data_IF_257175858844
#
_entry.id   IF_257175858844
#
_cell.length_a   1.000
_cell.length_b   1.000
_cell.length_c   1.000
_cell.angle_alpha   90.00
_cell.angle_beta   90.00
_cell.angle_gamma   90.00
#
_symmetry.space_group_name_H-M   'P 1'
#
loop_
_entity.id
_entity.type
_entity.pdbx_description
1 polymer ?
#
# COMPACT_ATOMS: atom_id res chain seq x y z
N UNK A 1 13.29 -0.02 7.04
CA UNK A 1 13.92 1.41 6.82
C UNK A 1 13.16 2.59 6.46
N UNK A 2 14.06 3.18 6.54
CA UNK A 2 13.63 4.50 6.53
C UNK A 2 14.42 5.39 5.46
N UNK A 3 13.97 6.04 4.32
CA UNK A 3 15.17 6.39 3.39
C UNK A 3 14.11 7.98 2.70
N UNK A 4 15.27 9.12 3.17
CA UNK A 4 14.95 10.55 3.15
C UNK A 4 16.01 10.52 2.05
N UNK A 5 15.37 12.08 1.80
CA UNK A 5 16.08 13.07 0.66
C UNK A 5 15.74 12.49 -1.02
N UNK A 6 15.05 11.66 -1.66
CA UNK A 6 14.64 11.10 -2.61
C UNK A 6 13.93 12.64 -2.86
N UNK A 7 14.65 12.43 -4.61
CA UNK A 7 13.82 13.06 -5.32
C UNK A 7 12.92 13.04 -5.69
N UNK A 8 11.51 13.94 -5.79
CA UNK A 8 10.38 13.58 -6.60
C UNK A 8 10.05 13.23 -8.01
N UNK A 9 9.38 12.33 -7.95
CA UNK A 9 9.07 12.13 -9.80
C UNK A 9 10.15 11.29 -9.86
N UNK A 10 11.04 10.13 -9.40
CA UNK A 10 12.15 9.69 -9.64
C UNK A 10 11.92 7.78 -9.66
N UNK A 11 12.80 7.71 -10.18
CA UNK A 11 13.06 6.03 -10.30
C UNK A 11 14.37 5.64 -9.08
N UNK A 12 13.97 4.79 -8.25
CA UNK A 12 14.95 4.04 -7.33
C UNK A 12 14.67 2.90 -7.45
N UNK A 13 16.61 2.10 -7.60
CA UNK A 13 16.31 0.32 -7.39
C UNK A 13 16.44 0.31 -5.89
N UNK A 14 16.26 -0.69 -5.82
CA UNK A 14 16.44 -1.35 -4.29
C UNK A 14 16.96 -2.99 -3.52
N UNK A 15 17.81 -3.43 -3.25
CA UNK A 15 18.19 -4.73 -2.68
C UNK A 15 17.58 -5.13 -1.07
N UNK A 16 17.28 -6.19 -0.75
CA UNK A 16 16.88 -6.56 -0.01
C UNK A 16 18.00 -7.67 0.53
N UNK A 17 18.42 -7.69 1.66
CA UNK A 17 19.42 -8.74 2.32
C UNK A 17 19.16 -9.05 3.47
N UNK A 18 19.20 -9.94 4.06
CA UNK A 18 19.20 -10.94 5.03
C UNK A 18 21.25 -11.25 5.75
N UNK A 19 21.64 -10.36 6.14
CA UNK A 19 23.20 -10.10 6.55
C UNK A 19 23.86 -10.09 5.26
N UNK A 20 24.67 -10.96 4.72
CA UNK A 20 25.16 -10.53 3.27
C UNK A 20 24.78 -11.06 2.57
N UNK A 21 23.28 -12.26 2.68
CA UNK A 21 22.49 -12.87 1.53
C UNK A 21 21.85 -11.89 0.77
N UNK A 22 21.93 -11.90 -0.63
CA UNK A 22 20.92 -10.67 -0.75
C UNK A 22 19.45 -11.33 -1.40
N UNK A 23 18.68 -10.92 -1.22
CA UNK A 23 17.06 -11.86 -1.15
C UNK A 23 16.84 -11.44 -2.82
N UNK A 24 17.22 -10.04 -2.97
CA UNK A 24 15.84 -9.78 -4.22
C UNK A 24 17.25 -10.55 -5.67
N UNK A 25 16.38 -10.85 -6.72
CA UNK A 25 17.54 -10.59 -8.13
C UNK A 25 18.23 -9.55 -8.15
N UNK A 26 19.72 -9.32 -8.98
CA UNK A 26 20.77 -8.49 -9.62
C UNK A 26 20.35 -7.39 -11.07
N UNK A 27 18.77 -7.87 -10.94
CA UNK A 27 18.16 -6.90 -12.06
C UNK A 27 17.15 -5.46 -11.82
N UNK A 28 16.96 -5.04 -12.61
CA UNK A 28 16.01 -3.60 -12.79
C UNK A 28 14.15 -4.16 -12.06
N UNK A 29 14.17 -5.36 -11.76
CA UNK A 29 12.79 -6.04 -11.28
C UNK A 29 12.26 -5.08 -10.09
N UNK A 30 13.25 -4.71 -9.06
CA UNK A 30 12.96 -4.19 -7.95
C UNK A 30 13.15 -2.92 -8.26
N UNK A 31 12.19 -2.10 -8.16
CA UNK A 31 11.88 -0.28 -7.93
C UNK A 31 11.30 0.30 -7.31
N UNK A 32 10.69 1.40 -6.67
CA UNK A 32 9.99 2.45 -6.63
C UNK A 32 10.14 3.73 -7.12
N UNK A 33 8.85 4.13 -7.51
CA UNK A 33 9.03 5.97 -7.68
C UNK A 33 8.57 6.69 -6.87
N UNK A 34 9.39 7.81 -6.73
CA UNK A 34 8.94 8.93 -5.99
C UNK A 34 7.50 9.73 -6.31
N UNK A 35 6.59 9.98 -6.02
CA UNK A 35 5.29 10.86 -5.85
C UNK A 35 5.80 11.98 -6.61
N UNK A 36 4.98 12.71 -7.59
CA UNK A 36 5.40 13.92 -7.99
C UNK A 36 5.18 15.13 -7.24
N UNK A 37 5.93 15.94 -7.28
CA UNK A 37 5.56 17.37 -6.72
C UNK A 37 4.11 17.81 -6.65
N UNK A 38 3.72 17.92 -5.09
CA UNK A 38 2.08 18.72 -5.22
C UNK A 38 1.90 19.96 -5.99
N UNK A 39 0.63 19.70 -7.06
CA UNK A 39 0.54 20.63 -7.64
C UNK A 39 0.43 20.05 -9.28
N UNK A 40 1.65 18.63 -9.45
CA UNK A 40 1.88 18.71 -10.64
C UNK A 40 0.87 17.85 -11.30
N UNK A 41 0.91 18.54 -12.76
CA UNK A 41 -0.42 17.79 -14.24
C UNK A 41 0.45 16.77 -14.54
N UNK A 42 -0.35 15.92 -13.64
CA UNK A 42 0.69 14.49 -15.01
C UNK A 42 -1.15 13.40 -15.02
N UNK A 43 -1.27 12.36 -15.94
CA UNK A 43 -1.79 11.67 -15.36
C UNK A 43 -1.38 10.84 -14.09
N UNK A 44 -2.61 10.26 -13.63
CA UNK A 44 -2.48 9.48 -12.37
C UNK A 44 -3.12 8.00 -12.94
N UNK A 45 -2.96 7.06 -12.96
CA UNK A 45 -3.27 5.95 -12.87
C UNK A 45 -2.90 4.99 -11.74
N UNK A 46 -4.19 4.39 -11.37
CA UNK A 46 -4.35 3.81 -9.71
C UNK A 46 -5.23 2.64 -9.99
N UNK A 47 -5.17 1.65 -9.11
CA UNK A 47 -5.64 0.27 -8.86
C UNK A 47 -6.49 0.53 -7.30
N UNK A 48 -7.90 0.39 -7.16
CA UNK A 48 -8.73 0.22 -5.93
C UNK A 48 -8.80 -0.81 -6.18
N UNK A 49 -9.14 -1.57 -4.78
CA UNK A 49 -9.26 -2.99 -4.69
C UNK A 49 -9.91 -3.01 -3.12
N UNK A 50 -11.14 -3.74 -2.47
CA UNK A 50 -11.29 -4.27 -1.28
C UNK A 50 -11.65 -6.03 -1.47
N UNK A 51 -11.81 -6.05 -0.07
CA UNK A 51 -12.17 -7.53 0.50
C UNK A 51 -11.83 -8.56 -0.72
N UNK A 52 -10.71 -8.59 -0.75
CA UNK A 52 -9.72 -9.68 -1.66
C UNK A 52 -8.69 -10.70 -1.33
N UNK A 53 -8.84 -10.26 0.24
CA UNK A 53 -7.89 -11.46 0.88
C UNK A 53 -7.91 -12.74 1.25
N UNK A 54 -8.96 -13.38 -0.12
CA UNK A 54 -9.44 -14.64 0.39
C UNK A 54 -7.78 -15.47 0.27
N UNK A 55 -6.82 -15.41 -1.05
CA UNK A 55 -5.78 -16.08 -0.92
C UNK A 55 -6.48 -17.36 -2.34
N UNK A 56 -7.20 -16.71 -2.86
CA UNK A 56 -8.01 -17.91 -3.79
C UNK A 56 -7.66 -17.28 -4.78
N UNK A 57 -8.83 -18.76 -5.81
CA UNK A 57 -7.86 -18.50 -7.27
C UNK A 57 -8.48 -16.84 -7.94
N UNK A 58 -9.44 -16.50 -7.51
CA UNK A 58 -10.66 -15.49 -8.06
C UNK A 58 -9.56 -14.34 -7.97
N UNK A 59 -9.47 -14.17 -6.46
CA UNK A 59 -7.96 -13.15 -6.43
C UNK A 59 -7.09 -12.90 -7.46
N UNK A 60 -6.30 -13.93 -7.64
CA UNK A 60 -5.59 -14.35 -8.98
C UNK A 60 -5.75 -13.96 -9.74
N UNK A 61 -6.67 -14.72 -10.47
CA UNK A 61 -7.52 -14.00 -11.54
C UNK A 61 -7.29 -12.29 -11.76
N UNK A 62 -8.45 -11.60 -10.90
CA UNK A 62 -8.88 -10.03 -10.15
C UNK A 62 -7.04 -9.26 -10.57
N UNK A 63 -6.64 -9.72 -10.04
CA UNK A 63 -5.02 -9.90 -9.99
C UNK A 63 -4.24 -9.58 -11.34
N UNK A 64 -4.08 -10.32 -11.73
CA UNK A 64 -3.72 -11.25 -13.25
C UNK A 64 -4.36 -10.11 -14.62
N UNK A 65 -5.59 -10.03 -14.59
CA UNK A 65 -6.44 -9.26 -15.48
C UNK A 65 -6.29 -7.89 -15.26
N UNK A 66 -6.00 -7.27 -14.18
CA UNK A 66 -5.25 -6.25 -13.96
C UNK A 66 -3.53 -5.61 -14.44
N UNK A 67 -3.13 -6.57 -14.03
CA UNK A 67 -2.06 -6.34 -14.70
C UNK A 67 -1.43 -6.36 -16.54
N UNK A 68 -2.31 -7.41 -16.85
CA UNK A 68 -2.62 -7.36 -18.33
C UNK A 68 -3.39 -6.78 -18.99
N UNK A 69 -4.15 -5.38 -18.50
CA UNK A 69 -4.81 -4.58 -18.82
C UNK A 69 -4.12 -2.84 -19.12
N UNK A 70 -3.23 -3.41 -18.04
CA UNK A 70 -2.08 -2.03 -17.85
C UNK A 70 -0.75 -2.00 -19.16
N UNK A 71 -0.40 -3.43 -19.09
CA UNK A 71 0.42 -3.97 -20.18
C UNK A 71 -0.40 -3.55 -21.16
N UNK A 72 -1.25 -3.85 -21.89
CA UNK A 72 -1.99 -3.55 -23.00
C UNK A 72 -2.45 -2.21 -23.07
N UNK A 73 -2.67 -1.45 -21.83
CA UNK A 73 -3.08 0.00 -22.33
C UNK A 73 -1.17 0.97 -22.34
N UNK A 74 -0.28 -0.18 -21.99
CA UNK A 74 0.88 0.85 -21.99
C UNK A 74 1.11 1.83 -20.59
N UNK A 75 -0.17 1.61 -19.62
CA UNK A 75 0.15 2.18 -18.31
C UNK A 75 0.92 1.92 -17.50
N UNK A 76 1.74 2.89 -16.68
CA UNK A 76 2.32 2.47 -15.41
C UNK A 76 1.58 2.81 -14.28
N UNK A 77 1.08 1.73 -13.41
CA UNK A 77 0.33 1.71 -12.26
C UNK A 77 1.17 2.79 -11.18
N UNK A 78 0.70 3.64 -10.98
CA UNK A 78 1.29 4.94 -9.85
C UNK A 78 0.67 4.73 -8.74
N UNK A 79 -0.22 4.22 -8.04
CA UNK A 79 -0.80 4.04 -6.72
C UNK A 79 -1.59 2.38 -6.55
N UNK A 80 -1.49 1.89 -5.93
CA UNK A 80 -2.51 0.23 -5.34
C UNK A 80 -3.18 1.15 -3.87
N UNK A 81 -4.09 1.47 -4.09
CA UNK A 81 -5.52 1.90 -2.90
C UNK A 81 -5.64 0.33 -2.33
N UNK A 82 -5.76 0.26 -1.36
CA UNK A 82 -6.51 -0.76 -1.01
C UNK A 82 -7.58 -0.44 0.16
N UNK A 83 -8.72 -0.90 0.10
CA UNK A 83 -9.89 -0.50 1.58
C UNK A 83 -10.45 -1.02 2.11
N UNK A 84 -9.43 -1.88 2.23
CA UNK A 84 -9.56 -2.83 3.59
C UNK A 84 -10.01 -4.36 3.42
N UNK A 85 -10.13 -5.70 3.91
CA UNK A 85 -10.19 -6.99 3.90
C UNK A 85 -8.67 -7.23 3.29
N UNK A 86 -8.08 -6.92 2.95
CA UNK A 86 -6.37 -7.34 2.76
C UNK A 86 -6.10 -8.98 3.11
N UNK A 87 -6.60 -9.77 4.20
CA UNK A 87 -5.63 -10.72 4.68
C UNK A 87 -7.29 -11.16 5.75
N UNK A 88 -7.96 -12.22 4.86
CA UNK A 88 -9.35 -13.25 5.57
C UNK A 88 -8.27 -14.18 6.53
N UNK A 89 -9.06 -14.68 7.04
CA UNK A 89 -10.29 -14.33 8.33
C UNK A 89 -10.22 -13.11 9.01
N UNK A 90 -8.89 -12.89 9.37
CA UNK A 90 -8.87 -12.03 10.72
C UNK A 90 -7.43 -11.74 10.61
N UNK A 91 -7.01 -10.66 9.67
CA UNK A 91 -5.96 -10.45 9.51
C UNK A 91 -4.54 -10.15 10.68
N UNK A 92 -4.44 -11.99 10.47
CA UNK A 92 -3.22 -12.66 10.97
C UNK A 92 -1.85 -11.93 10.09
N UNK A 93 -0.89 -12.12 10.64
CA UNK A 93 0.84 -12.13 10.01
C UNK A 93 0.99 -13.33 9.03
N UNK A 94 0.22 -14.63 9.05
CA UNK A 94 0.09 -15.37 8.23
C UNK A 94 -0.73 -15.15 7.05
N UNK A 95 -1.84 -14.43 7.37
CA UNK A 95 -2.81 -14.12 6.27
C UNK A 95 -2.47 -13.13 5.43
N UNK A 96 -1.59 -11.85 6.17
CA UNK A 96 -0.68 -11.10 5.69
C UNK A 96 -0.27 -11.62 4.26
N UNK A 97 1.22 -12.40 5.25
CA UNK A 97 2.04 -12.86 4.34
C UNK A 97 1.24 -14.23 2.97
N UNK A 98 0.69 -14.59 3.24
CA UNK A 98 -0.08 -15.84 1.78
C UNK A 98 -0.90 -14.80 1.46
N UNK A 99 -1.67 -14.40 1.59
CA UNK A 99 -2.77 -13.87 0.90
C UNK A 99 -2.94 -12.64 0.53
N UNK A 100 -2.35 -11.46 0.91
CA UNK A 100 -1.54 -10.12 0.29
C UNK A 100 -0.21 -10.00 -0.01
N UNK A 101 0.88 -10.50 0.76
CA UNK A 101 1.84 -10.02 0.38
C UNK A 101 2.40 -11.05 -1.29
N UNK A 102 2.43 -12.24 -0.51
CA UNK A 102 2.62 -12.87 -1.64
C UNK A 102 2.01 -13.31 -3.40
N UNK A 103 0.56 -12.86 -2.86
CA UNK A 103 -0.36 -12.59 -3.93
C UNK A 103 -0.05 -11.32 -5.11
N UNK A 104 0.22 -10.74 -4.45
CA UNK A 104 0.47 -8.76 -4.96
C UNK A 104 2.05 -8.76 -5.34
N UNK A 105 2.86 -9.53 -4.51
CA UNK A 105 3.93 -8.93 -4.94
C UNK A 105 4.87 -8.62 -6.08
N UNK A 106 3.87 -9.23 -7.05
CA UNK A 106 4.45 -9.00 -8.77
C UNK A 106 3.98 -7.06 -8.94
N UNK A 107 3.39 -6.97 -7.80
CA UNK A 107 2.56 -5.75 -7.62
C UNK A 107 3.42 -4.50 -6.83
N UNK A 108 3.43 -5.00 -5.67
CA UNK A 108 4.07 -4.28 -4.40
C UNK A 108 5.63 -4.09 -4.53
N UNK A 109 6.31 -4.83 -4.84
CA UNK A 109 7.40 -4.85 -4.84
C UNK A 109 7.98 -3.54 -6.22
N UNK A 110 7.12 -2.94 -6.71
CA UNK A 110 7.25 -1.53 -7.59
C UNK A 110 6.47 -0.68 -7.14
N UNK A 111 5.08 -0.81 -6.63
CA UNK A 111 3.74 0.22 -6.47
C UNK A 111 3.91 0.37 -5.35
N UNK A 112 3.37 1.66 -3.94
CA UNK A 112 3.07 1.78 -3.35
C UNK A 112 1.47 1.28 -2.82
N UNK A 113 1.24 0.87 -1.80
CA UNK A 113 0.06 0.39 -1.47
C UNK A 113 -0.17 1.40 -0.35
N UNK A 114 -1.29 1.97 -0.62
CA UNK A 114 -2.04 2.78 0.45
C UNK A 114 -3.22 1.93 1.03
N UNK A 115 -3.48 2.07 1.96
CA UNK A 115 -4.29 0.83 3.16
C UNK A 115 -5.59 1.77 3.98
N UNK A 116 -6.37 1.24 3.59
CA UNK A 116 -7.26 1.30 4.63
C UNK A 116 -7.32 -0.19 5.71
N UNK A 117 -7.80 -0.15 7.01
CA UNK A 117 -8.28 -1.21 7.90
C UNK A 117 -9.98 -1.69 7.50
N UNK A 118 -9.75 -3.43 7.09
CA UNK A 118 -10.67 -3.57 7.28
C UNK A 118 -11.23 -3.60 8.10
N UNK A 119 -12.69 -4.71 8.28
CA UNK A 119 -13.14 -5.31 9.77
C UNK A 119 -12.30 -6.74 10.15
N UNK A 120 -11.93 -7.21 8.77
CA UNK A 120 -11.13 -8.75 9.08
C UNK A 120 -9.60 -8.30 9.53
N UNK A 121 -8.95 -7.34 9.61
CA UNK A 121 -7.63 -6.92 9.98
C UNK A 121 -8.32 -6.47 11.23
N UNK A 122 -8.93 -5.71 11.70
CA UNK A 122 -9.62 -4.91 12.94
C UNK A 122 -10.18 -6.13 14.11
N UNK A 123 -9.60 -7.91 13.84
CA UNK A 123 -9.90 -9.11 14.59
C UNK A 123 -8.13 -8.95 15.79
N UNK A 124 -7.67 -8.14 14.92
CA UNK A 124 -5.86 -8.45 15.43
C UNK A 124 -4.94 -7.17 15.63
N UNK A 125 -5.91 -6.20 14.74
CA UNK A 125 -5.25 -4.79 14.79
C UNK A 125 -5.66 -3.67 15.83
N UNK A 126 -5.53 -2.64 16.02
CA UNK A 126 -6.12 -2.10 16.85
C UNK A 126 -5.92 -0.31 16.80
N UNK A 127 -6.56 0.44 15.84
CA UNK A 127 -6.25 1.72 15.26
C UNK A 127 -6.23 3.26 16.09
N UNK A 128 -6.70 2.66 17.35
CA UNK A 128 -6.90 3.63 18.77
C UNK A 128 -4.72 3.59 18.70
N UNK A 129 -4.28 2.65 19.41
CA UNK A 129 -2.63 2.75 19.89
C UNK A 129 -2.04 1.68 18.43
N UNK A 130 -2.43 1.76 17.39
CA UNK A 130 -1.74 1.30 16.20
C UNK A 130 -0.77 0.28 16.52
N UNK A 131 -1.42 -0.84 16.82
CA UNK A 131 -1.05 -2.21 16.58
C UNK A 131 -1.67 -3.26 16.28
N UNK A 132 -0.85 -4.17 15.88
CA UNK A 132 -1.56 -5.49 15.70
C UNK A 132 -0.33 -5.99 14.18
N UNK A 133 -0.86 -6.95 13.47
CA UNK A 133 -0.49 -7.27 12.11
C UNK A 133 -0.78 -5.87 10.81
N UNK A 134 -1.88 -5.43 10.58
CA UNK A 134 -1.96 -4.28 10.24
C UNK A 134 -0.90 -3.23 9.56
N UNK A 135 -0.54 -2.81 11.29
CA UNK A 135 0.40 -1.82 11.72
C UNK A 135 1.50 -2.11 11.56
N UNK A 136 2.26 -3.63 11.70
CA UNK A 136 3.50 -4.00 10.88
C UNK A 136 3.58 -4.21 9.97
N UNK A 137 2.72 -4.33 9.44
CA UNK A 137 2.71 -4.53 7.83
C UNK A 137 2.87 -2.68 6.84
N UNK A 138 2.25 -2.28 7.59
CA UNK A 138 2.24 -0.48 7.63
C UNK A 138 2.73 0.70 8.05
N UNK A 139 3.43 1.10 6.91
CA UNK A 139 3.65 2.48 8.00
C UNK A 139 2.88 3.58 7.43
N UNK A 140 1.98 4.07 7.98
CA UNK A 140 0.84 5.18 7.06
C UNK A 140 1.39 6.85 7.84
N UNK A 141 1.24 7.50 7.08
CA UNK A 141 1.80 9.01 7.76
C UNK A 141 0.90 9.85 8.55
N UNK A 142 1.28 9.92 9.96
CA UNK A 142 0.53 10.20 10.51
C UNK A 142 1.08 11.61 11.08
N UNK A 143 1.97 12.54 10.24
CA UNK A 143 2.48 13.59 11.04
C UNK A 143 2.58 14.83 9.41
N UNK A 144 1.77 14.45 8.19
CA UNK A 144 1.93 14.52 6.94
C UNK A 144 3.48 14.33 5.92
N UNK A 145 3.59 13.42 6.68
CA UNK A 145 5.43 12.68 5.47
C UNK A 145 4.69 12.92 4.33
N UNK A 146 3.50 12.26 3.77
CA UNK A 146 3.26 12.49 2.41
C UNK A 146 2.28 13.62 1.69
N UNK A 147 2.39 14.66 2.20
CA UNK A 147 1.39 15.76 2.11
C UNK A 147 0.33 15.39 2.90
N UNK A 148 -0.68 16.54 2.39
CA UNK A 148 -2.04 16.53 3.53
C UNK A 148 -1.72 17.00 4.90
N UNK A 149 -2.95 16.63 5.58
CA UNK A 149 -2.77 17.10 7.14
C UNK A 149 -2.34 15.75 7.96
N UNK A 150 -1.82 16.77 9.37
CA UNK A 150 -1.03 15.67 10.24
C UNK A 150 -2.74 15.09 10.81
N UNK A 151 -2.05 13.82 11.06
CA UNK A 151 -3.95 13.29 11.72
C UNK A 151 -3.69 13.21 13.52
N UNK A 152 -1.92 12.67 13.43
CA UNK A 152 -1.39 12.46 14.60
C UNK A 152 -1.64 10.83 14.66
N UNK A 153 -2.29 9.89 13.96
CA UNK A 153 -2.16 8.75 14.16
C UNK A 153 -2.22 7.63 12.51
N UNK A 154 -1.84 6.38 13.01
CA UNK A 154 -1.78 5.59 11.13
C UNK A 154 -3.30 5.66 11.01
N UNK A 155 -4.02 4.87 11.55
CA UNK A 155 -5.57 4.26 11.32
C UNK A 155 -6.25 5.61 10.57
N UNK A 156 -6.09 6.39 10.38
CA UNK A 156 -6.78 7.53 9.54
C UNK A 156 -5.62 8.86 9.09
N UNK A 157 -5.47 9.15 7.50
CA UNK A 157 -4.32 9.69 7.20
C UNK A 157 -5.05 10.18 5.49
N UNK A 158 -3.72 11.89 5.37
CA UNK A 158 -4.00 11.88 4.48
C UNK A 158 -2.68 11.96 3.82
N UNK A 159 -2.89 11.99 1.85
CA UNK A 159 -1.47 12.43 1.08
C UNK A 159 -1.75 12.94 0.08
N UNK A 160 -0.67 13.56 -0.63
CA UNK A 160 -0.63 13.73 -2.26
C UNK A 160 -0.47 13.47 -2.98
N UNK A 161 -1.09 12.91 -4.12
CA UNK A 161 0.13 12.68 -5.62
C UNK A 161 -0.50 13.81 -6.45
N UNK A 162 0.54 14.86 -6.73
CA UNK A 162 0.22 15.75 -8.04
C UNK A 162 -0.85 16.42 -7.58
N UNK A 163 -1.75 16.65 -7.86
CA UNK A 163 -3.24 17.32 -8.05
C UNK A 163 -4.46 16.73 -7.21
N UNK A 164 -4.21 15.45 -7.05
CA UNK A 164 -5.06 14.63 -6.28
C UNK A 164 -4.38 14.65 -4.33
N UNK A 165 -5.86 15.10 -3.62
CA UNK A 165 -5.80 14.97 -2.51
C UNK A 165 -6.60 13.53 -2.04
N UNK A 166 -5.63 12.38 -1.04
CA UNK A 166 -6.31 11.65 -0.61
C UNK A 166 -6.56 11.48 0.51
N UNK A 167 -7.38 10.98 1.08
CA UNK A 167 -8.21 10.74 2.79
C UNK A 167 -8.45 9.57 2.73
N UNK A 168 -7.56 8.83 3.77
CA UNK A 168 -8.20 7.54 4.05
C UNK A 168 -8.69 7.57 5.91
N UNK A 169 -9.80 7.05 5.93
CA UNK A 169 -10.48 7.15 7.22
C UNK A 169 -10.71 5.72 7.83
N UNK A 170 -10.65 5.73 9.54
CA UNK A 170 -10.61 4.24 9.81
C UNK A 170 -12.59 4.32 10.05
N UNK A 171 -13.25 3.42 9.57
CA UNK A 171 -14.86 3.20 10.02
C UNK A 171 -14.95 2.32 10.61
N UNK A 172 -13.77 0.99 11.06
CA UNK A 172 -13.99 0.11 12.15
C UNK A 172 -13.44 0.60 13.79
N UNK A 173 -12.75 0.90 13.83
CA UNK A 173 -12.14 0.77 15.15
C UNK A 173 -11.96 1.99 15.84
N UNK A 174 -12.17 3.71 15.29
CA UNK A 174 -12.52 4.52 16.07
C UNK A 174 -13.80 4.81 16.28
N UNK A 175 -14.29 5.59 17.40
CA UNK A 175 -15.51 6.18 17.78
C UNK A 175 -15.55 7.31 17.03
N UNK A 176 -16.65 7.49 16.40
CA UNK A 176 -17.32 8.21 15.24
C UNK A 176 -18.27 9.12 15.71
N UNK A 177 -18.59 9.51 16.99
CA UNK A 177 -19.69 10.39 17.44
C UNK A 177 -18.73 11.62 18.05
N UNK A 178 -19.58 12.64 16.94
CA UNK A 178 -19.37 14.26 17.28
C UNK A 178 -18.72 14.43 18.58
#
# INVERSE_FOLDING_TARGET
>A
ARISNLNSNSIYYYSVFDGEKRLTPKDSSYHFKTHPKPGTKSPLYFWVVGDSGTGGENQAKVHTAMRKYNQFKNLELNLYIHVGDMAYSSGTDGEFSERFFKMYEPTLRNTVCWAAMGNHEGKTSKGENGIGPYYDAYICPKAAEAGGLPSGKEAYYSFDYGKVHFIVLDSHDLDRRP
#
